data_IF_384378694429
#
_entry.id   IF_384378694429
#
_cell.length_a   1.000
_cell.length_b   1.000
_cell.length_c   1.000
_cell.angle_alpha   90.00
_cell.angle_beta   90.00
_cell.angle_gamma   90.00
#
_symmetry.space_group_name_H-M   'P 1'
#
loop_
_entity.id
_entity.type
_entity.pdbx_description
1 polymer ?
#
# COMPACT_ATOMS: atom_id res chain seq x y z
N UNK A 1 9.48 7.72 -84.03
CA UNK A 1 8.24 7.18 -85.15
C UNK A 1 7.15 8.24 -83.87
N UNK A 2 6.90 9.02 -84.25
CA UNK A 2 5.49 9.75 -84.34
C UNK A 2 3.95 9.69 -83.33
N UNK A 3 4.13 11.11 -83.28
CA UNK A 3 3.24 11.85 -83.22
C UNK A 3 2.07 11.37 -82.54
N UNK A 4 1.10 12.73 -81.75
CA UNK A 4 1.24 13.99 -82.14
C UNK A 4 -0.31 14.12 -81.53
N UNK A 5 -0.63 15.37 -80.58
CA UNK A 5 -1.30 16.51 -80.33
C UNK A 5 -2.82 15.94 -79.89
N UNK A 6 -3.79 16.49 -78.81
CA UNK A 6 -3.59 17.84 -78.89
C UNK A 6 -4.63 18.21 -77.58
N UNK A 7 -4.79 19.59 -77.77
CA UNK A 7 -5.53 20.50 -76.23
C UNK A 7 -6.94 20.78 -76.99
N UNK A 8 -7.67 20.65 -75.42
CA UNK A 8 -8.62 21.96 -75.66
C UNK A 8 -8.80 22.14 -74.47
N UNK A 9 -9.01 23.85 -74.53
CA UNK A 9 -9.76 24.16 -72.88
C UNK A 9 -10.87 24.80 -73.48
N UNK A 10 -11.53 25.44 -72.22
CA UNK A 10 -12.49 26.10 -72.28
C UNK A 10 -12.99 26.11 -70.62
N UNK A 11 -12.53 27.05 -70.31
CA UNK A 11 -13.89 28.01 -68.78
C UNK A 11 -14.93 28.54 -69.36
N UNK A 12 -16.14 28.90 -68.40
CA UNK A 12 -15.97 29.84 -67.39
C UNK A 12 -17.01 29.66 -65.89
N UNK A 13 -16.26 29.93 -65.00
CA UNK A 13 -17.16 30.77 -64.21
C UNK A 13 -18.80 30.47 -64.04
N UNK A 14 -19.39 29.99 -62.95
CA UNK A 14 -20.54 30.45 -61.92
C UNK A 14 -20.18 30.28 -60.61
N UNK A 15 -20.40 31.92 -59.81
CA UNK A 15 -20.26 32.21 -58.44
C UNK A 15 -21.82 31.72 -57.60
N UNK A 16 -21.32 30.92 -56.71
CA UNK A 16 -22.59 30.51 -55.41
C UNK A 16 -22.19 30.69 -54.32
N UNK A 17 -22.27 31.63 -53.64
CA UNK A 17 -22.39 31.66 -52.13
C UNK A 17 -23.30 30.83 -51.42
N UNK A 18 -23.11 29.99 -50.71
CA UNK A 18 -23.78 28.94 -49.64
C UNK A 18 -22.77 29.27 -48.09
N UNK A 19 -23.61 29.65 -47.38
CA UNK A 19 -22.92 29.68 -45.55
C UNK A 19 -22.74 28.34 -45.01
N UNK A 20 -21.17 28.30 -44.72
CA UNK A 20 -21.07 27.24 -43.85
C UNK A 20 -21.49 27.29 -42.67
N UNK A 21 -22.03 26.33 -41.72
CA UNK A 21 -22.48 25.98 -41.17
C UNK A 21 -21.67 25.18 -40.71
N UNK A 22 -20.48 25.16 -39.56
CA UNK A 22 -19.69 24.83 -38.78
C UNK A 22 -20.63 24.18 -37.12
N UNK A 23 -20.60 22.66 -37.58
CA UNK A 23 -21.00 21.53 -36.39
C UNK A 23 -20.03 21.23 -36.33
N UNK A 24 -19.73 22.16 -34.73
CA UNK A 24 -19.42 21.74 -33.41
C UNK A 24 -19.22 20.28 -33.22
N UNK A 25 -19.15 19.25 -33.16
CA UNK A 25 -18.85 18.36 -33.05
C UNK A 25 -18.33 18.29 -31.32
N UNK A 26 -19.62 17.88 -30.64
CA UNK A 26 -18.89 17.55 -29.04
C UNK A 26 -18.47 16.18 -29.30
N UNK A 27 -17.31 16.31 -29.19
CA UNK A 27 -16.80 14.72 -28.72
C UNK A 27 -16.98 15.06 -27.27
N UNK A 28 -17.94 13.67 -27.24
CA UNK A 28 -18.26 13.61 -25.64
C UNK A 28 -17.46 12.36 -25.86
N UNK A 29 -16.08 12.24 -25.05
CA UNK A 29 -15.53 11.59 -24.63
C UNK A 29 -16.02 10.33 -23.81
N UNK A 30 -16.32 9.44 -24.40
CA UNK A 30 -16.49 7.98 -23.40
C UNK A 30 -15.96 8.05 -22.40
N UNK A 31 -16.29 8.73 -21.26
CA UNK A 31 -15.41 8.64 -19.53
C UNK A 31 -16.02 6.60 -19.57
N UNK A 32 -14.16 5.88 -20.05
CA UNK A 32 -14.29 4.51 -19.86
C UNK A 32 -15.05 4.33 -18.21
N UNK A 33 -15.62 3.17 -18.07
CA UNK A 33 -15.90 2.72 -16.54
C UNK A 33 -14.97 3.55 -15.47
N UNK A 34 -15.64 3.72 -14.73
CA UNK A 34 -14.87 4.28 -13.40
C UNK A 34 -14.32 3.12 -12.62
N UNK A 35 -13.52 3.16 -12.49
CA UNK A 35 -12.44 1.93 -11.98
C UNK A 35 -12.09 2.37 -10.10
N UNK A 36 -12.78 1.31 -9.50
CA UNK A 36 -12.75 1.96 -8.34
C UNK A 36 -12.22 0.76 -7.16
N UNK A 37 -10.76 1.00 -7.15
CA UNK A 37 -9.74 0.03 -6.65
C UNK A 37 -8.67 0.58 -5.82
N UNK A 38 -8.30 0.10 -5.22
CA UNK A 38 -7.16 0.98 -3.79
C UNK A 38 -6.19 1.21 -4.84
N UNK A 39 -5.33 2.48 -4.36
CA UNK A 39 -3.99 3.04 -5.35
C UNK A 39 -2.64 2.29 -4.47
N UNK A 40 -2.93 1.68 -3.53
CA UNK A 40 -1.79 1.08 -2.61
C UNK A 40 -1.47 -0.56 -3.11
N UNK A 41 -2.56 -0.95 -4.11
CA UNK A 41 -1.94 -2.38 -4.33
C UNK A 41 -1.17 -2.56 -5.81
N UNK A 42 -0.83 -3.89 -5.90
CA UNK A 42 0.20 -4.17 -7.14
C UNK A 42 -0.15 -3.54 -8.01
N UNK A 43 0.18 -3.40 -9.38
CA UNK A 43 0.20 -3.04 -10.49
C UNK A 43 -0.52 -4.45 -11.32
N UNK A 44 -0.30 -5.83 -10.67
CA UNK A 44 -0.65 -7.08 -11.35
C UNK A 44 -1.73 -7.39 -10.92
N UNK A 45 -2.46 -7.28 -9.50
CA UNK A 45 -3.84 -6.92 -9.58
C UNK A 45 -5.26 -6.97 -10.85
N UNK A 46 -5.83 -7.77 -10.46
CA UNK A 46 -7.08 -7.19 -11.28
C UNK A 46 -7.90 -6.25 -10.90
N UNK A 47 -8.53 -5.77 -11.75
CA UNK A 47 -9.20 -4.07 -10.98
C UNK A 47 -10.44 -4.20 -10.61
N UNK A 48 -10.99 -3.83 -9.49
CA UNK A 48 -12.45 -3.27 -9.71
C UNK A 48 -12.84 -2.39 -10.08
N UNK A 49 -14.23 -3.56 -11.19
CA UNK A 49 -14.71 -1.85 -11.73
C UNK A 49 -16.15 -1.37 -11.57
N UNK A 50 -16.07 -0.32 -11.41
CA UNK A 50 -17.45 0.63 -10.27
C UNK A 50 -16.65 0.58 -8.57
N UNK A 51 -17.74 1.15 -8.10
CA UNK A 51 -17.23 1.40 -6.85
C UNK A 51 -17.58 -0.33 -6.08
N UNK A 52 -16.70 -0.15 -4.82
CA UNK A 52 -16.23 -1.38 -4.02
C UNK A 52 -17.65 -1.48 -3.39
N UNK A 53 -17.96 -3.05 -3.02
CA UNK A 53 -18.99 -3.60 -2.33
C UNK A 53 -18.52 -3.64 -1.10
N UNK A 54 -17.25 -3.87 -0.74
CA UNK A 54 -16.71 -4.54 0.69
C UNK A 54 -15.78 -3.85 1.11
N UNK A 55 -15.36 -3.57 2.41
CA UNK A 55 -14.08 -3.56 2.93
C UNK A 55 -13.65 -4.68 4.05
N UNK A 56 -12.80 -5.78 3.64
CA UNK A 56 -11.75 -6.44 4.68
C UNK A 56 -10.70 -5.95 5.69
N UNK A 57 -11.16 -6.07 6.81
CA UNK A 57 -10.37 -5.15 7.84
C UNK A 57 -9.87 -6.59 8.74
N UNK A 58 -8.36 -6.87 8.47
CA UNK A 58 -7.42 -7.61 9.41
C UNK A 58 -7.19 -6.85 10.76
N UNK A 59 -7.48 -7.46 11.61
CA UNK A 59 -7.81 -6.97 12.94
C UNK A 59 -7.35 -7.44 14.05
N UNK A 60 -6.77 -6.89 15.01
CA UNK A 60 -5.93 -7.73 16.10
C UNK A 60 -6.49 -7.94 17.24
N UNK A 61 -6.78 -9.51 17.94
CA UNK A 61 -7.53 -10.03 18.68
C UNK A 61 -6.95 -9.21 20.16
N UNK A 62 -7.79 -9.03 21.24
CA UNK A 62 -7.67 -8.83 22.72
C UNK A 62 -8.54 -9.38 23.11
N UNK A 63 -7.65 -9.31 24.59
CA UNK A 63 -7.77 -10.35 25.42
C UNK A 63 -8.71 -10.18 26.46
N UNK A 64 -10.11 -10.97 26.60
CA UNK A 64 -11.33 -10.41 26.86
C UNK A 64 -12.38 -9.61 25.96
N UNK A 65 -12.04 -9.67 24.65
CA UNK A 65 -12.77 -9.19 24.08
C UNK A 65 -13.48 -9.67 22.70
N UNK A 66 -14.34 -10.34 22.75
CA UNK A 66 -15.12 -10.57 21.30
C UNK A 66 -14.30 -12.37 22.25
N UNK A 67 -14.18 -12.86 20.75
CA UNK A 67 -13.76 -14.21 21.27
C UNK A 67 -11.89 -14.35 21.10
N UNK A 68 -11.55 -12.96 21.26
CA UNK A 68 -9.79 -12.50 21.74
C UNK A 68 -8.72 -12.80 20.69
N UNK A 69 -9.34 -13.53 19.59
CA UNK A 69 -8.49 -13.77 18.55
C UNK A 69 -8.46 -12.70 17.15
N UNK A 70 -7.55 -13.13 16.70
CA UNK A 70 -7.18 -11.77 15.26
C UNK A 70 -8.37 -12.41 14.45
N UNK A 71 -8.81 -11.56 13.34
CA UNK A 71 -9.92 -11.95 12.11
C UNK A 71 -9.64 -10.87 11.39
N UNK A 72 -10.67 -11.83 9.67
CA UNK A 72 -10.74 -11.03 9.17
C UNK A 72 -12.09 -10.33 9.18
N UNK A 73 -12.65 -9.26 9.61
CA UNK A 73 -14.03 -8.56 9.24
C UNK A 73 -14.20 -8.02 7.92
N UNK A 74 -15.37 -7.84 7.76
CA UNK A 74 -16.48 -7.70 6.32
C UNK A 74 -16.86 -6.57 6.81
N UNK A 75 -16.95 -5.28 6.25
CA UNK A 75 -17.89 -4.06 6.26
C UNK A 75 -18.66 -4.14 5.16
N UNK A 76 -20.17 -3.90 4.96
CA UNK A 76 -20.82 -3.81 3.72
C UNK A 76 -20.89 -2.44 3.62
N UNK A 77 -20.01 -1.93 2.09
CA UNK A 77 -20.05 -0.57 2.04
C UNK A 77 -20.72 -0.17 0.34
N UNK A 78 -21.58 -1.20 0.08
CA UNK A 78 -22.74 -0.69 -0.94
C UNK A 78 -23.80 0.11 -0.76
N UNK A 79 -23.72 1.11 -1.85
CA UNK A 79 -24.61 1.79 -2.02
C UNK A 79 -26.61 1.71 -1.87
N UNK A 80 -26.56 2.26 -0.63
CA UNK A 80 -28.59 1.68 -0.48
C UNK A 80 -28.64 0.77 -0.11
N UNK A 81 -27.39 -0.33 0.24
CA UNK A 81 -27.55 -1.67 1.34
C UNK A 81 -28.03 -1.29 2.89
N UNK A 82 -28.59 -1.66 3.44
CA UNK A 82 -29.83 -1.34 4.88
C UNK A 82 -28.43 -1.76 5.77
N UNK A 83 -27.22 -2.86 5.74
CA UNK A 83 -26.14 -3.03 6.09
C UNK A 83 -24.77 -2.22 5.87
N UNK A 84 -25.07 -0.73 4.94
CA UNK A 84 -24.27 0.05 4.65
C UNK A 84 -23.43 0.54 5.49
N UNK A 85 -22.31 0.09 5.68
CA UNK A 85 -21.45 0.99 6.86
C UNK A 85 -21.03 0.00 8.20
N UNK A 86 -21.67 -1.33 7.84
CA UNK A 86 -21.29 -1.87 9.31
C UNK A 86 -20.77 -3.27 9.25
N UNK A 87 -20.39 -3.80 10.41
CA UNK A 87 -19.39 -5.59 9.82
C UNK A 87 -20.50 -6.08 10.14
N UNK A 88 -20.65 -7.12 8.73
CA UNK A 88 -21.81 -8.19 8.33
C UNK A 88 -21.08 -9.68 8.79
N UNK A 89 -19.46 -9.86 8.79
CA UNK A 89 -19.17 -11.04 9.10
C UNK A 89 -17.99 -11.00 9.67
N UNK A 90 -17.28 -11.99 10.19
CA UNK A 90 -15.86 -11.48 10.78
C UNK A 90 -15.50 -13.36 10.82
N UNK A 91 -14.49 -13.48 10.30
CA UNK A 91 -13.67 -14.86 10.57
C UNK A 91 -12.55 -14.78 11.19
N UNK A 92 -12.53 -15.79 12.16
CA UNK A 92 -11.22 -15.69 13.46
C UNK A 92 -10.25 -16.69 12.81
N UNK A 93 -9.05 -16.80 13.26
CA UNK A 93 -8.09 -17.62 12.86
C UNK A 93 -7.46 -18.74 14.11
N UNK A 94 -8.36 -18.49 15.71
CA UNK A 94 -7.82 -19.33 16.03
C UNK A 94 -6.76 -18.63 17.59
N UNK A 95 -6.57 -17.25 17.59
CA UNK A 95 -5.17 -16.60 18.48
C UNK A 95 -4.89 -15.25 18.01
N UNK A 96 -4.33 -15.08 18.70
CA UNK A 96 -3.60 -13.74 18.68
C UNK A 96 -2.15 -13.98 18.29
N UNK A 97 -1.96 -13.39 17.19
CA UNK A 97 -1.00 -13.76 15.89
C UNK A 97 -0.23 -12.43 15.72
N UNK A 98 -0.94 -11.53 15.99
CA UNK A 98 -0.47 -9.82 15.61
C UNK A 98 -0.54 -9.40 14.13
N UNK A 99 -2.12 -9.23 13.98
CA UNK A 99 -2.53 -9.19 12.68
C UNK A 99 -2.18 -7.78 12.43
N UNK A 100 -1.34 -7.81 11.04
CA UNK A 100 -0.97 -6.80 10.64
C UNK A 100 -0.88 -6.19 9.33
N UNK A 101 -0.10 -6.67 7.65
CA UNK A 101 -0.85 -6.23 6.67
C UNK A 101 -0.64 -7.52 6.01
N UNK A 102 -1.43 -6.96 4.62
CA UNK A 102 -2.02 -8.11 3.91
C UNK A 102 -2.31 -7.84 2.77
N UNK A 103 -2.89 -8.54 1.62
CA UNK A 103 -2.77 -8.11 0.19
C UNK A 103 -3.52 -9.25 -0.53
N UNK A 104 -4.18 -8.93 -1.80
CA UNK A 104 -4.67 -9.87 -2.44
C UNK A 104 -4.04 -10.64 -3.42
N UNK A 105 -4.78 -12.65 -3.72
CA UNK A 105 -3.79 -12.45 -5.16
C UNK A 105 -3.60 -11.65 -6.41
N UNK A 106 -3.12 -12.28 -7.40
CA UNK A 106 -3.47 -10.97 -8.54
C UNK A 106 -4.81 -11.20 -9.65
N UNK A 107 -5.64 -12.35 -9.34
CA UNK A 107 -6.90 -12.67 -9.61
C UNK A 107 -8.02 -11.93 -8.16
N UNK A 108 -7.26 -11.66 -7.18
CA UNK A 108 -8.27 -11.15 -6.06
C UNK A 108 -8.96 -11.83 -5.55
N UNK A 109 -8.77 -13.44 -5.86
CA UNK A 109 -9.72 -14.79 -5.37
C UNK A 109 -9.31 -14.89 -4.01
N UNK A 110 -8.02 -14.54 -3.66
CA UNK A 110 -7.92 -15.12 -2.20
C UNK A 110 -6.91 -13.50 -1.31
N UNK A 111 -7.29 -13.22 -0.43
CA UNK A 111 -6.45 -12.59 0.77
C UNK A 111 -5.86 -13.25 1.37
N UNK A 112 -4.56 -12.51 1.57
CA UNK A 112 -3.68 -13.38 2.28
C UNK A 112 -3.07 -12.42 3.97
N UNK A 113 -3.41 -13.13 4.47
CA UNK A 113 -2.78 -11.82 5.86
C UNK A 113 -1.61 -12.41 6.75
N UNK A 114 -1.27 -11.25 7.28
CA UNK A 114 0.19 -11.92 7.98
C UNK A 114 -0.26 -11.62 9.62
N UNK A 115 0.48 -12.66 10.12
CA UNK A 115 0.57 -12.77 11.99
C UNK A 115 2.45 -12.51 12.18
N UNK A 116 2.35 -11.15 12.62
CA UNK A 116 3.67 -11.12 12.68
C UNK A 116 4.20 -11.78 13.84
N UNK A 117 3.82 -11.96 14.96
CA UNK A 117 4.83 -12.42 16.01
C UNK A 117 4.76 -13.76 15.94
N UNK A 118 4.47 -14.83 15.42
CA UNK A 118 4.70 -16.08 15.38
C UNK A 118 4.77 -16.14 13.85
N UNK A 119 4.83 -15.59 12.89
CA UNK A 119 5.40 -15.63 11.07
C UNK A 119 4.25 -16.86 10.46
N UNK A 120 3.15 -16.56 10.72
CA UNK A 120 1.88 -17.18 10.12
C UNK A 120 1.62 -16.38 8.98
N UNK A 121 0.80 -17.06 7.79
CA UNK A 121 0.06 -16.24 7.07
C UNK A 121 -1.26 -16.72 6.61
N UNK A 122 -2.49 -16.29 6.78
CA UNK A 122 -3.74 -16.43 6.84
C UNK A 122 -4.21 -16.77 5.40
N UNK A 123 -5.17 -17.42 4.41
CA UNK A 123 -5.47 -16.97 3.47
C UNK A 123 -6.73 -17.28 3.49
N UNK A 124 -7.29 -16.50 3.09
CA UNK A 124 -8.82 -16.05 2.93
C UNK A 124 -9.32 -16.53 1.59
N UNK A 125 -10.18 -17.63 0.85
CA UNK A 125 -11.07 -17.13 0.03
C UNK A 125 -11.93 -16.56 0.02
N UNK A 126 -12.28 -15.07 -0.96
CA UNK A 126 -13.00 -13.86 -0.56
C UNK A 126 -13.85 -14.09 -1.78
N UNK A 127 -13.51 -14.62 -2.78
CA UNK A 127 -14.20 -15.00 -4.56
C UNK A 127 -15.53 -16.10 -3.97
N UNK A 128 -15.94 -16.69 -3.19
CA UNK A 128 -16.75 -17.85 -3.45
C UNK A 128 -17.96 -17.02 -2.65
N UNK A 129 -17.50 -16.36 -1.87
CA UNK A 129 -18.84 -15.80 -1.41
C UNK A 129 -18.02 -14.31 -0.54
N UNK A 130 -17.88 -13.27 -2.10
CA UNK A 130 -17.43 -11.68 -1.20
C UNK A 130 -17.13 -11.62 0.27
N UNK A 131 -19.42 -11.73 0.67
CA UNK A 131 -19.96 -10.91 1.64
C UNK A 131 -19.30 -12.12 2.86
N UNK A 132 -19.09 -12.93 2.75
CA UNK A 132 -19.01 -14.05 3.81
C UNK A 132 -17.37 -14.95 4.00
N UNK A 133 -15.96 -14.48 3.34
CA UNK A 133 -15.11 -14.75 3.08
C UNK A 133 -14.88 -16.33 3.81
N UNK A 134 -13.93 -17.09 3.64
CA UNK A 134 -13.29 -18.18 4.78
C UNK A 134 -12.27 -18.59 4.30
N UNK A 135 -11.60 -18.74 5.57
CA UNK A 135 -10.08 -19.31 6.23
C UNK A 135 -10.09 -20.40 5.53
N UNK A 136 -9.20 -20.71 4.02
CA UNK A 136 -8.52 -21.88 3.59
C UNK A 136 -7.29 -22.46 3.49
N UNK A 137 -6.31 -21.89 3.85
CA UNK A 137 -5.38 -22.34 4.34
C UNK A 137 -4.36 -20.88 5.66
N UNK A 138 -3.49 -22.13 6.71
CA UNK A 138 -2.67 -21.73 7.08
C UNK A 138 -0.98 -22.03 6.78
N UNK A 139 -0.09 -20.73 6.59
CA UNK A 139 1.25 -21.43 6.31
C UNK A 139 1.55 -20.67 7.80
N UNK A 140 2.14 -22.06 8.20
CA UNK A 140 2.96 -21.95 9.48
C UNK A 140 3.99 -22.58 9.63
N UNK A 141 4.77 -22.99 8.75
CA UNK A 141 6.26 -23.39 8.38
C UNK A 141 7.09 -22.18 7.82
N UNK A 142 7.03 -20.73 7.50
CA UNK A 142 7.26 -19.85 6.91
C UNK A 142 8.74 -19.28 7.30
N UNK A 143 9.27 -19.57 8.79
CA UNK A 143 10.39 -19.43 9.06
C UNK A 143 11.69 -20.81 8.58
N UNK A 144 10.74 -22.10 8.45
CA UNK A 144 11.07 -22.92 8.41
C UNK A 144 11.24 -23.10 6.33
N UNK A 145 10.61 -22.49 6.05
CA UNK A 145 11.05 -23.04 4.41
C UNK A 145 11.31 -21.71 4.02
N UNK A 146 11.74 -20.76 4.62
CA UNK A 146 12.41 -19.44 3.84
C UNK A 146 13.69 -19.34 4.52
N UNK A 147 14.13 -20.79 5.36
CA UNK A 147 15.31 -20.69 5.64
C UNK A 147 15.78 -19.75 7.06
N UNK A 148 14.80 -19.28 7.67
CA UNK A 148 15.19 -18.68 8.87
C UNK A 148 14.20 -16.64 8.86
N UNK A 149 13.72 -16.55 7.52
CA UNK A 149 12.81 -15.14 7.05
C UNK A 149 11.48 -15.30 8.43
N UNK A 150 11.35 -13.94 9.05
CA UNK A 150 10.47 -13.81 10.34
C UNK A 150 9.87 -12.52 10.21
N UNK A 151 8.57 -13.04 10.56
CA UNK A 151 7.72 -11.65 10.97
C UNK A 151 7.22 -11.34 9.22
N UNK A 152 6.41 -11.83 8.54
CA UNK A 152 6.00 -11.74 7.48
C UNK A 152 5.03 -10.36 7.61
N UNK A 153 5.36 -9.61 6.80
CA UNK A 153 5.04 -7.77 7.18
C UNK A 153 3.60 -7.74 5.78
N UNK A 154 3.77 -7.76 4.82
CA UNK A 154 2.95 -7.80 3.66
C UNK A 154 2.76 -8.80 2.77
N UNK A 155 1.86 -8.79 1.76
CA UNK A 155 1.42 -9.74 1.25
C UNK A 155 1.26 -8.76 -0.67
N UNK A 156 2.32 -8.93 -1.32
CA UNK A 156 2.52 -8.09 -2.44
C UNK A 156 2.31 -9.34 -3.90
N UNK A 157 1.27 -8.88 -4.70
CA UNK A 157 0.78 -10.12 -5.75
C UNK A 157 1.55 -9.80 -7.04
N UNK A 158 2.05 -10.90 -7.48
CA UNK A 158 2.66 -11.09 -8.60
C UNK A 158 2.10 -12.29 -9.46
N UNK A 159 2.03 -12.38 -10.87
CA UNK A 159 1.44 -13.10 -11.96
C UNK A 159 1.93 -14.28 -11.09
N UNK A 160 0.67 -14.50 -10.91
CA UNK A 160 0.95 -15.97 -10.39
C UNK A 160 0.88 -16.53 -9.03
N UNK A 161 2.03 -15.50 -8.15
CA UNK A 161 2.01 -15.90 -7.10
C UNK A 161 1.97 -14.44 -5.99
N UNK A 162 2.47 -14.88 -4.67
CA UNK A 162 2.52 -13.53 -3.63
C UNK A 162 4.16 -13.63 -3.43
N UNK A 163 4.56 -12.21 -2.78
CA UNK A 163 5.89 -11.38 -2.65
C UNK A 163 6.27 -11.29 -0.87
N UNK A 164 6.22 -11.93 -0.44
CA UNK A 164 6.44 -11.48 1.23
C UNK A 164 7.16 -11.29 1.57
N UNK A 165 7.33 -9.44 2.02
CA UNK A 165 8.69 -9.02 2.36
C UNK A 165 8.65 -9.50 4.35
N UNK A 166 9.70 -9.82 5.02
CA UNK A 166 10.27 -9.95 6.01
C UNK A 166 10.61 -8.78 7.16
N UNK A 167 9.92 -8.69 8.22
CA UNK A 167 10.52 -7.46 8.89
C UNK A 167 11.97 -8.10 9.58
N UNK A 168 12.56 -9.31 9.64
CA UNK A 168 13.32 -9.72 10.56
C UNK A 168 14.02 -11.27 10.24
N UNK A 169 14.41 -11.99 11.02
CA UNK A 169 15.18 -13.25 10.92
C UNK A 169 14.73 -14.11 11.93
N UNK A 170 15.32 -15.34 12.15
CA UNK A 170 15.03 -16.43 13.22
C UNK A 170 15.82 -15.83 14.48
N UNK A 171 16.76 -15.16 14.22
CA UNK A 171 17.65 -14.69 14.91
C UNK A 171 17.17 -13.28 15.85
N UNK A 172 16.02 -12.95 15.40
CA UNK A 172 15.22 -11.65 15.87
C UNK A 172 16.16 -10.15 15.40
N UNK A 173 17.13 -9.89 14.55
CA UNK A 173 17.97 -8.93 13.88
C UNK A 173 17.83 -9.02 13.00
N UNK A 174 18.65 -8.13 11.96
CA UNK A 174 18.64 -8.03 10.79
C UNK A 174 18.85 -8.96 10.08
N UNK A 175 19.05 -8.65 8.81
CA UNK A 175 19.38 -9.31 7.50
C UNK A 175 17.45 -10.21 7.55
N UNK A 176 16.56 -9.17 7.32
CA UNK A 176 15.31 -9.65 6.38
C UNK A 176 15.09 -10.22 4.70
N UNK A 177 14.35 -10.68 4.45
CA UNK A 177 14.19 -11.37 2.98
C UNK A 177 12.84 -10.98 2.48
N UNK A 178 12.85 -11.11 1.26
CA UNK A 178 11.42 -11.15 0.60
C UNK A 178 11.42 -12.99 -0.10
N UNK A 179 10.02 -13.09 0.14
CA UNK A 179 9.86 -14.61 0.25
C UNK A 179 8.50 -14.90 -0.52
N UNK A 180 8.62 -15.92 -1.86
CA UNK A 180 8.06 -15.81 -2.61
C UNK A 180 7.14 -17.54 -2.53
N UNK A 181 5.88 -17.35 -2.21
CA UNK A 181 4.85 -18.45 -2.87
C UNK A 181 3.71 -18.20 -4.64
N UNK A 182 3.80 -19.58 -4.66
CA UNK A 182 2.39 -19.36 -5.24
C UNK A 182 1.48 -19.33 -5.13
N UNK A 183 0.57 -18.77 -5.41
CA UNK A 183 -0.93 -18.33 -5.13
C UNK A 183 -1.60 -19.31 -4.48
N UNK A 184 -1.40 -21.01 -4.57
CA UNK A 184 -1.70 -22.07 -3.81
C UNK A 184 -1.17 -22.06 -2.30
N UNK A 185 -0.47 -21.30 -1.97
CA UNK A 185 0.27 -21.02 -0.86
C UNK A 185 1.41 -22.35 -0.70
N UNK A 186 2.09 -22.95 -2.26
CA UNK A 186 3.64 -23.56 -2.25
C UNK A 186 4.69 -22.43 -2.35
N UNK A 187 5.63 -23.01 -1.23
CA UNK A 187 6.70 -22.23 -1.19
C UNK A 187 7.78 -22.22 -2.74
N UNK A 188 8.10 -21.24 -2.85
CA UNK A 188 8.79 -20.30 -4.54
C UNK A 188 10.76 -20.38 -4.01
N UNK A 189 10.73 -19.60 -3.59
CA UNK A 189 12.43 -19.01 -2.93
C UNK A 189 12.10 -18.30 -2.12
N UNK A 190 13.59 -17.62 -1.89
CA UNK A 190 13.82 -16.85 -0.89
C UNK A 190 14.93 -15.88 -1.05
N UNK A 191 14.64 -14.73 -1.32
CA UNK A 191 16.25 -13.58 -1.47
C UNK A 191 15.99 -12.45 -0.52
N UNK A 192 17.43 -12.83 0.02
CA UNK A 192 17.89 -11.42 1.51
C UNK A 192 18.23 -10.76 0.68
N UNK A 193 17.95 -9.58 1.61
CA UNK A 193 18.37 -8.09 1.58
C UNK A 193 20.24 -8.10 1.75
N UNK A 194 20.51 -7.29 1.08
CA UNK A 194 21.94 -7.47 0.98
C UNK A 194 22.97 -6.76 2.12
N UNK A 195 22.90 -7.72 3.03
CA UNK A 195 24.53 -7.08 4.36
C UNK A 195 26.12 -7.24 4.41
N UNK A 196 26.95 -7.25 5.25
CA UNK A 196 27.83 -7.50 5.25
C UNK A 196 27.73 -9.16 5.58
N UNK A 197 26.82 -9.68 5.85
CA UNK A 197 26.61 -10.97 5.90
C UNK A 197 26.37 -12.07 4.90
N UNK A 198 25.66 -11.31 4.08
CA UNK A 198 25.28 -11.71 2.65
C UNK A 198 26.13 -12.68 1.52
N UNK A 199 26.10 -14.21 2.01
CA UNK A 199 27.20 -15.15 1.32
C UNK A 199 27.28 -14.69 -0.33
N UNK A 200 26.24 -14.38 -1.15
CA UNK A 200 26.17 -14.50 -2.13
C UNK A 200 26.88 -12.95 -3.09
N UNK A 201 27.07 -12.06 -2.45
CA UNK A 201 28.02 -11.13 -2.65
C UNK A 201 27.32 -10.35 -4.12
N UNK A 202 26.03 -9.85 -3.97
CA UNK A 202 25.67 -8.82 -4.70
C UNK A 202 26.70 -7.72 -4.97
N UNK A 203 27.29 -7.75 -6.17
CA UNK A 203 28.55 -6.70 -6.49
C UNK A 203 27.56 -4.90 -6.07
N UNK A 204 27.79 -4.68 -4.89
CA UNK A 204 26.72 -3.46 -5.21
C UNK A 204 28.12 -2.76 -3.79
N UNK A 205 27.90 -1.05 -4.21
CA UNK A 205 29.07 -0.44 -3.22
C UNK A 205 28.36 -0.56 -1.99
N UNK A 206 27.64 -0.30 -1.69
CA UNK A 206 26.93 -0.27 0.38
C UNK A 206 26.27 -1.63 0.44
N UNK A 207 25.91 -1.74 1.21
CA UNK A 207 24.91 -2.86 2.12
C UNK A 207 24.02 -1.97 2.81
N UNK A 208 23.02 -2.84 2.76
CA UNK A 208 22.09 -2.52 3.59
C UNK A 208 22.07 -2.74 5.67
N UNK A 209 21.19 -1.95 6.07
CA UNK A 209 21.05 -1.78 7.38
C UNK A 209 20.59 -3.72 7.78
N UNK A 210 19.91 -4.36 6.53
CA UNK A 210 19.37 -5.25 7.08
C UNK A 210 18.04 -5.76 7.55
N UNK A 211 17.24 -4.80 7.66
CA UNK A 211 15.81 -4.42 7.90
C UNK A 211 15.07 -4.57 6.82
N UNK A 212 13.61 -5.16 6.84
CA UNK A 212 12.61 -5.01 5.83
C UNK A 212 11.21 -4.52 6.32
N UNK A 213 10.65 -4.22 5.02
CA UNK A 213 8.88 -3.52 5.89
C UNK A 213 8.37 -3.64 4.83
N UNK A 214 8.76 -2.91 3.45
CA UNK A 214 7.44 -2.90 2.19
C UNK A 214 8.32 -3.10 1.04
N UNK A 215 7.77 -4.05 -0.16
CA UNK A 215 8.55 -4.21 -1.55
C UNK A 215 7.37 -3.79 -2.53
N UNK A 216 7.38 -2.83 -3.62
CA UNK A 216 6.58 -2.11 -4.63
C UNK A 216 7.70 -2.42 -5.61
N UNK A 217 6.82 -3.03 -6.86
CA UNK A 217 7.18 -3.18 -8.02
C UNK A 217 6.85 -1.70 -9.10
N UNK A 218 7.44 -1.63 -9.54
CA UNK A 218 7.94 -0.43 -11.10
C UNK A 218 8.25 -1.42 -12.25
N UNK A 219 6.95 -2.01 -12.92
CA UNK A 219 7.58 -3.20 -13.95
C UNK A 219 7.97 -2.70 -14.94
N UNK A 220 7.18 -1.53 -15.82
CA UNK A 220 7.92 -0.61 -17.01
C UNK A 220 10.08 -0.56 -16.84
N UNK A 221 10.32 -0.33 -15.63
CA UNK A 221 11.65 -0.07 -15.37
C UNK A 221 12.81 -1.34 -14.85
N UNK A 222 11.61 -2.57 -14.69
CA UNK A 222 12.45 -4.01 -14.02
C UNK A 222 12.68 -3.75 -12.54
N UNK A 223 12.29 -2.59 -11.79
CA UNK A 223 12.88 -2.32 -10.72
C UNK A 223 11.42 -2.82 -9.64
N UNK A 224 12.19 -2.93 -8.40
CA UNK A 224 11.80 -3.34 -7.37
C UNK A 224 12.30 -2.00 -5.74
N UNK A 225 11.85 -1.66 -5.11
CA UNK A 225 12.13 -0.96 -4.29
C UNK A 225 11.85 -1.61 -2.86
N UNK A 226 12.64 -1.89 -2.22
CA UNK A 226 12.24 -2.53 -0.38
C UNK A 226 12.39 -1.42 0.68
N UNK A 227 11.73 -1.35 2.07
CA UNK A 227 12.07 0.00 2.99
C UNK A 227 12.59 -0.49 4.09
N UNK A 228 12.59 0.09 4.79
CA UNK A 228 13.13 -0.58 6.04
C UNK A 228 12.68 -0.19 7.32
N UNK A 229 12.75 -1.32 8.70
CA UNK A 229 12.05 -0.84 9.66
C UNK A 229 13.03 -1.30 10.74
N UNK A 230 12.58 -2.29 11.79
CA UNK A 230 13.42 -2.38 12.85
C UNK A 230 13.38 -4.51 12.77
N UNK A 231 14.14 -4.91 13.82
CA UNK A 231 14.21 -6.42 14.37
C UNK A 231 12.94 -6.58 15.06
N UNK A 232 12.81 -7.76 15.27
CA UNK A 232 11.35 -8.33 15.98
C UNK A 232 11.78 -7.98 17.42
N UNK A 233 13.11 -7.90 18.10
CA UNK A 233 13.66 -7.82 19.14
C UNK A 233 13.44 -5.96 19.95
N UNK A 234 12.59 -5.48 18.17
CA UNK A 234 12.32 -4.05 19.04
C UNK A 234 11.00 -3.70 18.82
N UNK A 235 10.19 -4.15 17.26
CA UNK A 235 8.66 -3.83 17.43
C UNK A 235 7.83 -4.58 18.09
N UNK A 236 8.72 -5.66 18.90
CA UNK A 236 7.68 -6.17 20.12
C UNK A 236 7.89 -5.85 21.50
N UNK A 237 8.79 -4.87 21.32
CA UNK A 237 8.56 -4.33 23.01
C UNK A 237 7.68 -3.17 22.93
N UNK A 238 7.05 -2.72 24.26
CA UNK A 238 6.20 -1.45 24.66
C UNK A 238 7.27 -0.47 23.84
N UNK A 239 6.16 0.50 23.11
CA UNK A 239 6.74 2.35 22.25
C UNK A 239 7.20 2.47 23.40
N UNK A 240 6.98 2.85 24.87
CA UNK A 240 7.65 3.84 25.65
C UNK A 240 8.67 3.74 26.11
N UNK A 241 9.37 2.18 26.30
CA UNK A 241 10.15 1.31 26.82
C UNK A 241 11.29 1.28 25.94
N UNK A 242 11.15 1.09 24.90
CA UNK A 242 11.75 1.01 23.31
C UNK A 242 12.42 2.33 23.39
N UNK A 243 12.09 3.59 23.16
CA UNK A 243 12.16 4.76 22.82
C UNK A 243 12.77 5.20 23.63
N UNK A 244 13.53 4.70 24.85
CA UNK A 244 13.88 5.50 25.89
C UNK A 244 15.27 4.55 25.99
N UNK A 245 15.82 3.51 24.98
CA UNK A 245 16.98 2.75 25.04
C UNK A 245 17.56 3.22 23.57
N UNK A 246 18.62 3.43 23.90
CA UNK A 246 19.68 4.58 23.44
C UNK A 246 19.79 2.99 21.79
N UNK A 247 20.43 2.12 22.30
CA UNK A 247 20.79 0.62 21.84
C UNK A 247 20.08 0.30 20.69
N UNK A 248 18.39 0.17 21.56
CA UNK A 248 17.32 -0.15 20.42
C UNK A 248 16.98 0.77 19.81
N UNK A 249 17.40 2.32 19.67
CA UNK A 249 17.27 3.43 18.71
C UNK A 249 18.04 3.06 17.50
N UNK A 250 19.32 2.93 17.91
CA UNK A 250 20.36 2.31 16.34
C UNK A 250 20.24 1.36 16.12
N UNK A 251 19.33 0.03 15.97
CA UNK A 251 18.84 -0.43 15.40
C UNK A 251 17.59 -0.31 14.70
N UNK A 252 17.27 0.71 14.06
CA UNK A 252 15.95 1.28 13.07
C UNK A 252 16.71 1.50 11.84
N UNK A 253 16.22 1.21 10.91
CA UNK A 253 16.27 1.41 9.41
C UNK A 253 16.50 2.36 8.66
N UNK A 254 17.72 2.19 8.08
CA UNK A 254 17.86 3.71 7.67
C UNK A 254 18.58 3.79 6.25
N UNK A 255 17.85 2.64 5.62
CA UNK A 255 18.33 2.48 3.93
C UNK A 255 17.31 1.75 3.24
N UNK A 256 16.94 2.40 1.83
CA UNK A 256 16.19 1.59 1.09
C UNK A 256 17.30 0.87 -0.08
N UNK A 257 17.02 -0.35 -0.43
CA UNK A 257 17.41 -1.51 -1.54
C UNK A 257 16.65 -1.45 -2.94
N UNK A 258 17.18 -0.75 -3.82
CA UNK A 258 16.87 -0.88 -5.47
C UNK A 258 17.26 -2.37 -5.74
N UNK A 259 16.25 -2.91 -6.53
CA UNK A 259 16.39 -4.74 -6.98
C UNK A 259 16.29 -4.67 -8.39
N UNK A 260 17.08 -5.42 -9.31
CA UNK A 260 16.43 -5.77 -10.51
C UNK A 260 15.24 -7.06 -10.33
N UNK A 261 14.20 -6.26 -11.10
CA UNK A 261 13.00 -6.80 -10.29
C UNK A 261 12.71 -8.75 -11.24
N UNK A 262 13.27 -8.90 -11.96
CA UNK A 262 13.28 -9.94 -12.57
C UNK A 262 14.38 -10.99 -12.48
N UNK A 263 15.66 -10.32 -12.40
CA UNK A 263 16.41 -11.14 -11.53
C UNK A 263 16.48 -11.36 -10.57
N UNK A 264 15.63 -10.35 -9.44
CA UNK A 264 15.58 -10.84 -8.11
C UNK A 264 17.06 -10.47 -7.73
N UNK A 265 17.88 -9.80 -7.82
CA UNK A 265 19.09 -8.90 -7.45
C UNK A 265 19.10 -7.93 -7.14
N UNK A 266 19.49 -7.38 -5.65
CA UNK A 266 20.14 -6.04 -5.38
C UNK A 266 20.97 -5.22 -6.51
N UNK A 267 20.31 -4.12 -6.73
CA UNK A 267 21.39 -2.79 -7.26
C UNK A 267 22.38 -1.47 -6.76
N UNK A 268 21.15 -1.64 -6.46
CA UNK A 268 22.05 0.00 -4.75
C UNK A 268 20.89 0.27 -4.03
N UNK A 269 22.16 0.36 -3.42
CA UNK A 269 21.42 0.65 -1.67
C UNK A 269 21.13 2.01 -1.71
N UNK A 270 20.04 2.85 -1.33
CA UNK A 270 20.24 4.34 -1.23
C UNK A 270 19.83 4.57 0.37
N UNK A 271 20.27 5.70 1.10
CA UNK A 271 20.31 6.00 2.15
C UNK A 271 19.25 6.99 2.62
N UNK A 272 18.42 6.66 3.33
CA UNK A 272 17.05 6.97 3.73
C UNK A 272 16.87 7.06 5.10
N UNK A 273 17.53 8.02 5.48
CA UNK A 273 17.79 7.82 7.31
C UNK A 273 16.49 8.17 7.97
N UNK A 274 15.75 7.42 9.12
CA UNK A 274 14.68 7.62 9.73
C UNK A 274 13.49 6.36 9.93
N UNK A 275 14.00 5.47 9.12
CA UNK A 275 13.13 4.39 9.29
C UNK A 275 12.16 5.04 7.74
N UNK A 276 12.61 4.76 6.68
CA UNK A 276 11.54 4.13 5.63
C UNK A 276 10.29 3.21 5.69
N UNK A 277 9.08 3.85 5.41
CA UNK A 277 8.33 2.85 5.97
C UNK A 277 7.21 2.66 4.56
N UNK A 278 6.36 2.67 4.05
CA UNK A 278 5.37 2.43 3.27
C UNK A 278 6.03 3.43 1.87
N UNK A 279 5.85 2.29 0.56
CA UNK A 279 6.15 3.05 -0.31
C UNK A 279 5.40 3.15 -1.53
N UNK A 280 4.92 3.73 -2.25
CA UNK A 280 3.91 4.17 -3.24
C UNK A 280 4.80 5.04 -4.61
N UNK A 281 4.69 3.79 -5.66
CA UNK A 281 4.87 4.01 -6.80
C UNK A 281 4.08 5.38 -7.56
N UNK A 282 4.24 6.03 -8.34
CA UNK A 282 3.81 6.66 -9.72
C UNK A 282 3.13 5.91 -10.28
N UNK A 283 1.84 6.16 -10.98
CA UNK A 283 1.05 4.86 -11.83
C UNK A 283 1.07 5.50 -13.36
N UNK A 284 1.58 7.34 -13.27
CA UNK A 284 1.62 7.52 -14.47
C UNK A 284 2.41 6.97 -15.44
N UNK A 285 2.46 6.56 -16.83
CA UNK A 285 2.97 5.50 -17.52
C UNK A 285 4.74 6.64 -17.74
N UNK A 286 4.96 7.26 -17.04
CA UNK A 286 6.25 8.50 -17.54
C UNK A 286 6.96 8.76 -16.14
N UNK A 287 6.10 8.35 -15.17
CA UNK A 287 6.52 9.09 -14.12
C UNK A 287 7.46 7.70 -12.89
N UNK A 288 8.36 8.06 -13.28
CA UNK A 288 9.82 7.19 -12.64
C UNK A 288 10.25 7.59 -11.37
N UNK A 289 9.03 7.60 -10.54
CA UNK A 289 9.79 8.09 -8.68
C UNK A 289 8.59 7.32 -8.09
N UNK A 290 9.02 7.35 -6.67
CA UNK A 290 8.06 7.08 -5.76
C UNK A 290 8.45 7.81 -4.26
N UNK A 291 7.58 7.87 -3.72
CA UNK A 291 7.20 8.48 -2.48
C UNK A 291 7.58 7.32 -0.94
N UNK A 292 8.58 7.96 -0.05
CA UNK A 292 8.17 7.64 1.22
C UNK A 292 8.13 8.38 2.21
N UNK A 293 7.72 8.05 3.35
CA UNK A 293 7.65 8.37 4.62
C UNK A 293 8.45 8.22 6.00
N UNK A 294 9.70 8.47 6.85
CA UNK A 294 10.62 8.23 7.34
C UNK A 294 9.60 8.15 8.89
N UNK A 295 9.53 7.47 9.10
CA UNK A 295 9.06 7.52 10.97
C UNK A 295 9.29 7.93 12.07
N UNK A 296 10.91 8.24 12.40
CA UNK A 296 11.30 8.35 12.94
C UNK A 296 11.85 10.52 13.07
N UNK A 297 12.09 10.61 11.56
CA UNK A 297 11.88 11.95 11.30
C UNK A 297 11.15 12.47 10.81
N UNK A 298 10.05 11.83 10.51
CA UNK A 298 8.47 13.02 10.06
C UNK A 298 9.35 13.95 8.79
N UNK A 299 9.82 13.16 7.76
CA UNK A 299 9.71 13.58 6.39
C UNK A 299 8.96 12.91 5.20
N UNK A 300 8.86 13.41 4.12
CA UNK A 300 8.25 12.90 2.97
C UNK A 300 10.05 12.53 1.96
N UNK A 301 10.18 11.83 1.48
CA UNK A 301 11.24 11.32 0.85
C UNK A 301 10.44 10.97 -0.50
N UNK A 302 11.30 11.54 -1.24
CA UNK A 302 11.12 11.11 -3.20
C UNK A 302 12.27 10.07 -3.58
N UNK A 303 12.04 8.72 -4.02
CA UNK A 303 12.90 7.62 -4.59
C UNK A 303 12.82 8.22 -5.92
N UNK A 304 13.81 8.68 -7.13
CA UNK A 304 13.20 9.24 -8.69
C UNK A 304 14.59 8.83 -9.25
N UNK A 305 14.46 8.40 -10.70
CA UNK A 305 15.26 8.42 -11.83
C UNK A 305 15.79 9.60 -12.01
N UNK A 306 16.80 10.17 -12.40
CA UNK A 306 17.36 11.08 -12.61
C UNK A 306 17.35 11.52 -14.17
N UNK A 307 17.66 12.56 -14.82
CA UNK A 307 17.76 12.99 -16.36
C UNK A 307 18.98 11.13 -17.34
N UNK A 308 19.61 11.38 -16.35
CA UNK A 308 21.14 10.09 -16.51
C UNK A 308 20.42 8.99 -16.54
N UNK A 309 19.45 8.63 -15.41
CA UNK A 309 18.79 6.89 -15.42
C UNK A 309 19.50 6.75 -13.79
N UNK A 310 19.63 7.56 -13.48
CA UNK A 310 20.40 6.92 -12.00
C UNK A 310 19.77 7.02 -11.24
N UNK A 311 19.45 5.91 -9.90
CA UNK A 311 18.17 6.09 -9.53
C UNK A 311 18.89 7.25 -8.08
N UNK A 312 17.97 7.69 -7.29
CA UNK A 312 18.29 9.05 -6.14
C UNK A 312 17.17 9.07 -5.29
N UNK A 313 17.86 9.40 -3.71
CA UNK A 313 16.85 9.64 -2.93
C UNK A 313 16.99 10.90 -2.38
N UNK A 314 15.61 11.73 -1.93
CA UNK A 314 15.73 12.90 -1.36
C UNK A 314 14.88 13.43 -0.22
N UNK A 315 15.06 13.86 0.25
CA UNK A 315 14.09 14.88 1.31
C UNK A 315 13.16 15.55 0.41
N UNK A 316 11.73 16.10 0.60
CA UNK A 316 11.16 17.16 -0.09
C UNK A 316 10.15 17.52 0.48
N UNK A 317 9.55 17.17 1.79
CA UNK A 317 8.66 17.92 3.07
C UNK A 317 8.88 17.70 4.14
N UNK A 318 8.67 18.40 5.00
CA UNK A 318 8.42 18.14 6.72
C UNK A 318 6.94 17.41 6.14
N UNK A 319 6.48 16.48 7.59
CA UNK A 319 5.37 16.15 8.14
C UNK A 319 4.91 16.95 9.57
N UNK A 320 4.10 17.48 9.45
CA UNK A 320 3.79 18.47 10.45
C UNK A 320 5.15 19.43 11.07
N UNK A 321 4.71 19.84 12.55
CA UNK A 321 5.82 20.48 12.53
C UNK A 321 6.96 20.17 13.00
N UNK A 322 8.10 20.91 12.80
CA UNK A 322 10.20 20.47 12.42
C UNK A 322 10.12 20.64 13.78
N UNK A 323 10.82 18.65 14.17
CA UNK A 323 11.73 18.44 15.35
C UNK A 323 10.27 18.02 16.44
N UNK A 324 9.31 17.90 16.00
CA UNK A 324 7.83 16.75 16.44
C UNK A 324 8.14 15.66 15.94
N UNK A 325 7.99 14.50 16.61
CA UNK A 325 8.06 12.94 16.43
C UNK A 325 6.73 12.85 15.82
N UNK A 326 6.17 12.93 14.78
CA UNK A 326 4.72 13.24 14.45
C UNK A 326 4.42 11.49 14.03
N UNK A 327 5.30 10.51 13.91
CA UNK A 327 5.78 9.01 13.42
C UNK A 327 4.62 8.70 12.15
N UNK A 328 4.89 8.95 11.09
CA UNK A 328 4.34 8.82 9.59
C UNK A 328 4.28 7.60 9.40
N UNK A 329 3.23 6.71 9.48
CA UNK A 329 2.94 5.15 9.57
C UNK A 329 2.64 4.78 8.44
N UNK A 330 1.65 5.38 7.69
CA UNK A 330 1.32 4.68 6.24
C UNK A 330 0.92 6.40 4.98
N UNK A 331 1.54 5.84 4.04
CA UNK A 331 0.84 6.82 3.02
C UNK A 331 0.16 6.39 1.75
N UNK A 332 -0.52 7.24 1.03
CA UNK A 332 -1.29 6.93 -0.30
C UNK A 332 -1.65 7.96 -1.10
N UNK A 333 -0.70 7.13 -2.38
CA UNK A 333 -0.43 8.43 -3.34
C UNK A 333 -1.95 8.09 -4.56
N UNK A 334 -2.32 9.20 -4.77
CA UNK A 334 -3.72 9.07 -5.88
C UNK A 334 -3.55 8.48 -7.23
N UNK A 335 -4.41 7.72 -8.23
CA UNK A 335 -4.43 7.27 -8.97
C UNK A 335 -3.96 8.14 -10.56
N UNK A 336 -4.04 9.57 -10.08
CA UNK A 336 -3.20 10.22 -11.03
C UNK A 336 -1.87 11.26 -10.38
N UNK A 337 -1.29 10.34 -9.69
CA UNK A 337 -0.36 10.53 -9.30
C UNK A 337 -0.28 12.44 -9.11
N UNK A 338 -1.38 13.25 -8.26
CA UNK A 338 -1.12 14.39 -7.63
C UNK A 338 -1.55 14.66 -6.20
N UNK A 339 -1.89 13.61 -5.44
CA UNK A 339 -2.84 13.92 -4.11
C UNK A 339 -1.83 12.79 -3.17
N UNK A 340 -1.20 13.04 -2.14
CA UNK A 340 -0.29 12.53 -1.45
C UNK A 340 -1.55 12.26 -0.02
N UNK A 341 -1.36 11.32 0.54
CA UNK A 341 -1.95 11.18 1.86
C UNK A 341 -1.18 10.54 3.15
N UNK A 342 -0.81 11.36 3.99
CA UNK A 342 0.09 10.62 4.77
C UNK A 342 -0.35 10.64 6.08
N UNK A 343 -0.57 9.74 6.76
CA UNK A 343 -0.96 9.32 7.88
C UNK A 343 -0.07 9.39 9.13
N UNK A 344 -0.24 9.90 10.28
CA UNK A 344 0.80 10.10 11.61
C UNK A 344 0.18 9.48 12.63
N UNK A 345 0.50 8.82 13.52
CA UNK A 345 0.40 7.86 14.37
C UNK A 345 0.44 8.62 15.98
N UNK A 346 1.19 9.74 15.93
CA UNK A 346 1.30 10.08 17.49
C UNK A 346 -0.05 11.11 17.56
N UNK A 347 -0.24 12.42 16.76
CA UNK A 347 -1.44 12.78 16.84
C UNK A 347 -2.85 13.04 16.26
N UNK A 348 -3.01 11.38 15.26
CA UNK A 348 -4.08 10.42 14.89
C UNK A 348 -4.44 11.72 14.02
N UNK A 349 -3.74 12.19 13.14
CA UNK A 349 -3.92 12.79 11.89
C UNK A 349 -3.69 12.87 10.41
N UNK A 350 -4.37 12.87 9.40
CA UNK A 350 -3.88 12.47 7.81
C UNK A 350 -3.60 13.93 7.41
N UNK A 351 -2.80 14.11 6.50
CA UNK A 351 -2.34 15.16 6.00
C UNK A 351 -2.62 14.80 4.61
N UNK A 352 -2.96 16.04 3.56
CA UNK A 352 -2.57 15.82 2.68
C UNK A 352 -2.09 16.50 1.09
N UNK A 353 -0.93 16.54 0.70
CA UNK A 353 -0.09 17.05 -0.26
C UNK A 353 -0.91 17.25 -1.77
N UNK A 354 -0.82 18.16 -2.19
CA UNK A 354 0.09 18.20 -3.87
C UNK A 354 1.41 17.92 -4.27
N UNK A 355 1.08 17.18 -4.94
CA UNK A 355 2.46 16.54 -5.02
C UNK A 355 2.71 16.55 -6.97
N UNK A 356 1.52 17.32 -7.61
CA UNK A 356 1.60 17.39 -8.87
C UNK A 356 3.43 18.04 -9.50
N UNK A 357 3.95 18.37 -8.55
CA UNK A 357 5.93 18.51 -8.43
C UNK A 357 6.09 17.72 -7.51
N UNK A 358 6.27 16.50 -7.76
CA UNK A 358 6.75 15.49 -6.76
C UNK A 358 7.92 15.90 -6.08
N UNK A 359 8.90 16.94 -6.53
CA UNK A 359 9.97 17.41 -5.74
C UNK A 359 9.82 18.70 -5.03
N UNK A 360 8.25 18.99 -4.97
CA UNK A 360 7.79 19.69 -4.23
C UNK A 360 6.26 19.95 -3.61
N UNK A 361 6.14 19.02 -2.96
CA UNK A 361 5.11 18.49 -1.97
C UNK A 361 4.23 19.83 -1.63
N UNK A 362 3.11 20.56 -1.30
CA UNK A 362 2.76 21.12 -0.61
C UNK A 362 1.59 20.84 -0.06
N UNK A 363 1.45 20.65 1.68
CA UNK A 363 0.38 20.27 2.20
C UNK A 363 -0.53 21.56 2.08
N UNK A 364 -1.90 20.90 1.53
CA UNK A 364 -3.15 20.83 1.54
C UNK A 364 -4.18 21.35 2.49
N UNK A 365 -4.36 19.72 3.09
CA UNK A 365 -5.15 19.61 3.78
C UNK A 365 -4.56 19.35 5.44
N UNK A 366 -4.97 19.69 6.41
CA UNK A 366 -4.75 18.96 7.76
C UNK A 366 -5.88 18.42 8.47
N UNK A 367 -6.42 17.21 8.80
CA UNK A 367 -7.51 16.76 9.34
C UNK A 367 -7.32 15.87 10.62
N UNK A 368 -7.62 15.99 11.51
CA UNK A 368 -7.84 15.05 12.56
C UNK A 368 -8.85 13.73 12.69
N UNK A 369 -8.28 12.76 12.52
CA UNK A 369 -9.32 11.86 12.45
C UNK A 369 -9.59 10.73 13.57
N UNK A 370 -8.73 10.72 14.34
CA UNK A 370 -8.82 9.75 15.52
C UNK A 370 -7.47 10.16 16.52
N UNK A 371 -7.78 9.31 18.03
CA UNK A 371 -6.46 9.65 19.03
C UNK A 371 -5.32 9.47 18.40
N UNK A 372 -5.79 8.01 17.77
CA UNK A 372 -3.96 7.89 17.31
C UNK A 372 -4.84 7.12 15.24
N UNK A 373 -3.56 6.89 14.81
CA UNK A 373 -4.37 6.53 13.20
C UNK A 373 -3.08 6.07 12.66
N UNK A 374 -3.24 4.48 11.62
CA UNK A 374 -2.33 3.90 10.89
C UNK A 374 -3.01 4.07 9.78
N UNK A 375 -3.55 2.98 9.28
CA UNK A 375 -3.55 2.99 7.41
C UNK A 375 -4.55 3.92 6.99
N UNK A 376 -4.53 4.24 5.98
CA UNK A 376 -5.08 4.88 4.61
C UNK A 376 -5.74 4.16 3.12
N UNK A 377 -6.40 3.80 2.97
CA UNK A 377 -6.76 3.15 1.63
C UNK A 377 -8.04 4.07 0.93
N UNK A 378 -7.04 4.56 -0.67
CA UNK A 378 -8.03 5.24 -0.95
C UNK A 378 -8.48 4.54 -2.48
N UNK A 379 -9.75 4.83 -2.68
CA UNK A 379 -10.43 4.21 -3.92
C UNK A 379 -9.43 4.80 -5.09
N UNK A 380 -9.64 4.18 -6.39
CA UNK A 380 -8.81 3.86 -7.62
C UNK A 380 -9.23 5.61 -8.05
N UNK A 381 -10.76 5.89 -7.67
CA UNK A 381 -11.50 7.50 -8.37
C UNK A 381 -11.12 8.55 -7.96
N UNK A 382 -10.30 8.24 -6.24
CA UNK A 382 -9.60 9.33 -5.52
C UNK A 382 -10.72 9.55 -4.69
N UNK A 383 -12.20 9.07 -4.68
CA UNK A 383 -13.18 10.10 -4.27
C UNK A 383 -13.59 9.60 -2.66
N UNK A 384 -13.03 8.41 -2.28
CA UNK A 384 -12.92 7.85 -0.68
C UNK A 384 -12.16 7.03 -0.28
N UNK A 385 -11.90 7.52 1.20
CA UNK A 385 -10.85 7.21 2.16
C UNK A 385 -11.38 6.26 3.18
N UNK A 386 -10.47 5.58 3.48
CA UNK A 386 -10.67 4.51 4.75
C UNK A 386 -9.44 4.77 5.37
N UNK A 387 -9.69 4.77 6.73
CA UNK A 387 -8.90 4.85 7.42
C UNK A 387 -8.79 3.88 8.98
N UNK A 388 -8.09 3.33 9.37
CA UNK A 388 -7.79 2.30 10.65
C UNK A 388 -6.67 2.90 11.57
N UNK A 389 -6.91 2.49 12.95
CA UNK A 389 -6.35 3.15 14.23
C UNK A 389 -4.76 2.16 14.92
N UNK A 390 -5.10 0.80 14.58
CA UNK A 390 -4.05 0.21 15.58
C UNK A 390 -3.02 -0.19 14.27
N UNK A 391 -1.14 0.21 15.09
CA UNK A 391 -0.44 -0.12 14.53
C UNK A 391 0.28 -1.67 15.22
N UNK A 392 0.39 -1.39 16.06
CA UNK A 392 1.07 -2.53 16.86
C UNK A 392 0.13 -2.88 18.56
N UNK A 393 0.07 -4.11 18.59
CA UNK A 393 -0.76 -4.48 20.07
C UNK A 393 0.01 -3.60 21.47
N UNK A 394 1.63 -3.73 21.69
CA UNK A 394 2.58 -2.71 21.86
C UNK A 394 2.37 -1.35 22.64
N UNK A 395 2.12 -1.14 20.94
CA UNK A 395 2.71 0.51 20.68
C UNK A 395 0.98 1.09 21.02
N UNK A 396 0.00 0.79 20.45
CA UNK A 396 -0.99 1.42 20.68
C UNK A 396 -1.37 2.04 22.01
N UNK A 397 -1.72 2.99 21.77
CA UNK A 397 -2.25 4.17 22.86
C UNK A 397 -2.92 3.64 23.79
N UNK A 398 -3.38 3.53 25.14
CA UNK A 398 -3.91 3.30 25.98
C UNK A 398 -4.96 3.79 26.72
N UNK A 399 -5.59 3.39 27.64
CA UNK A 399 -6.68 4.23 28.45
C UNK A 399 -7.76 5.25 27.85
N UNK A 400 -8.06 6.35 27.71
CA UNK A 400 -9.14 6.83 26.91
C UNK A 400 -8.51 7.25 25.64
N UNK A 401 -7.15 7.13 25.33
CA UNK A 401 -6.87 7.37 24.36
C UNK A 401 -6.85 6.46 22.94
N UNK A 402 -7.24 5.38 23.66
CA UNK A 402 -7.54 3.64 22.87
C UNK A 402 -8.66 3.53 21.97
N UNK A 403 -8.86 4.48 21.22
CA UNK A 403 -9.59 4.48 19.95
C UNK A 403 -9.12 3.92 19.29
N UNK A 404 -10.40 2.58 18.99
CA UNK A 404 -10.00 1.64 17.72
C UNK A 404 -11.81 1.93 16.93
N UNK A 405 -10.75 1.84 15.55
CA UNK A 405 -11.76 2.97 14.31
C UNK A 405 -11.53 1.75 13.07
N UNK A 406 -12.57 2.24 12.17
CA UNK A 406 -13.16 2.21 11.07
C UNK A 406 -13.79 3.17 10.71
N UNK A 407 -12.88 4.38 10.01
CA UNK A 407 -13.93 5.35 9.56
C UNK A 407 -13.18 5.48 7.87
N UNK A 408 -14.87 5.97 7.44
CA UNK A 408 -14.80 6.35 5.99
C UNK A 408 -15.37 8.12 5.46
N UNK A 409 -14.48 8.59 4.40
CA UNK A 409 -14.83 9.71 4.09
C UNK A 409 -15.26 9.82 2.68
N UNK A 410 -15.76 10.54 2.30
CA UNK A 410 -15.89 11.29 0.74
C UNK A 410 -14.79 12.59 0.70
N UNK A 411 -13.97 11.94 -0.10
CA UNK A 411 -13.10 13.31 -0.82
C UNK A 411 -13.68 14.00 -2.11
N UNK A 412 -13.41 14.84 -2.15
CA UNK A 412 -13.81 16.41 -3.08
C UNK A 412 -12.71 17.37 -3.81
N UNK A 413 -11.10 16.75 -3.35
CA UNK A 413 -10.11 17.51 -3.68
C UNK A 413 -10.04 18.48 -2.74
N UNK A 414 -10.66 19.11 -1.94
CA UNK A 414 -10.56 19.60 -0.87
C UNK A 414 -10.48 19.48 0.52
N UNK A 415 -11.85 18.38 0.76
CA UNK A 415 -12.62 18.46 2.02
C UNK A 415 -12.71 17.01 2.36
N UNK A 416 -12.52 16.52 3.49
CA UNK A 416 -12.77 15.21 3.91
C UNK A 416 -14.32 15.22 4.40
N UNK A 417 -15.29 14.52 3.86
CA UNK A 417 -16.62 14.69 4.96
C UNK A 417 -17.09 13.33 4.90
N UNK A 418 -17.59 12.82 6.45
CA UNK A 418 -17.52 11.66 7.27
C UNK A 418 -18.83 10.46 6.09
N UNK A 419 -18.46 9.58 6.35
CA UNK A 419 -19.54 8.33 4.90
C UNK A 419 -20.08 7.55 6.36
N UNK A 420 -19.44 7.12 7.15
CA UNK A 420 -19.57 6.24 8.30
C UNK A 420 -18.26 5.95 9.36
N UNK A 421 -18.40 5.44 10.31
CA UNK A 421 -17.61 5.07 11.23
C UNK A 421 -18.17 3.76 11.78
N UNK A 422 -17.01 2.76 12.11
CA UNK A 422 -17.22 1.60 13.23
C UNK A 422 -16.55 1.57 14.23
N UNK A 423 -16.74 1.51 15.67
CA UNK A 423 -15.97 1.79 17.22
C UNK A 423 -16.22 0.18 16.79
N UNK A 424 -15.17 -0.24 16.73
CA UNK A 424 -14.44 -1.41 17.16
C UNK A 424 -14.13 -2.25 18.27
N UNK A 425 -14.07 -1.24 18.79
CA UNK A 425 -13.89 -1.77 20.40
C UNK A 425 -15.81 -1.75 21.13
N UNK A 426 -16.97 -1.11 20.68
CA UNK A 426 -18.40 -1.37 21.42
C UNK A 426 -18.77 -2.44 21.00
N UNK A 427 -18.10 -2.78 19.23
CA UNK A 427 -19.05 -3.91 18.50
C UNK A 427 -18.24 -5.31 18.87
N UNK A 428 -16.77 -4.95 19.95
CA UNK A 428 -15.88 -6.25 20.48
C UNK A 428 -15.27 -6.95 19.33
N UNK A 429 -14.60 -6.13 18.10
CA UNK A 429 -14.01 -6.70 16.89
C UNK A 429 -12.49 -6.96 17.08
N UNK A 430 -12.15 -5.76 18.16
CA UNK A 430 -10.67 -6.18 18.50
C UNK A 430 -9.54 -5.05 17.85
N UNK A 431 -8.63 -5.10 17.50
CA UNK A 431 -7.91 -3.67 16.62
C UNK A 431 -7.47 -3.99 15.53
N UNK A 432 -8.26 -2.43 14.94
CA UNK A 432 -8.32 -2.47 13.43
C UNK A 432 -7.18 -2.13 12.68
N UNK A 433 -6.33 -3.27 11.89
CA UNK A 433 -4.85 -2.42 11.57
C UNK A 433 -4.68 -2.06 9.96
N UNK A 434 -5.49 -3.38 9.05
CA UNK A 434 -5.32 -3.09 7.51
C UNK A 434 -6.46 -3.38 7.10
N UNK A 435 -7.32 -2.42 6.07
CA UNK A 435 -8.35 -2.96 5.29
C UNK A 435 -7.94 -2.85 3.54
N UNK A 436 -8.52 -3.60 2.33
CA UNK A 436 -8.33 -3.73 1.62
C UNK A 436 -9.80 -3.68 1.00
N UNK A 437 -9.92 -3.73 -0.47
CA UNK A 437 -11.22 -3.10 -0.74
C UNK A 437 -11.76 -4.82 -1.73
N UNK A 438 -13.07 -5.38 -1.44
CA UNK A 438 -13.83 -6.23 -2.35
C UNK A 438 -15.17 -6.16 -3.14
N UNK A 439 -15.29 -6.74 -3.86
CA UNK A 439 -16.69 -5.76 -5.32
C UNK A 439 -17.30 -7.20 -5.46
N UNK A 440 -18.02 -7.77 -5.47
CA UNK A 440 -18.55 -9.12 -6.22
C UNK A 440 -18.89 -9.46 -7.27
N UNK A 441 -18.73 -8.02 -8.08
CA UNK A 441 -19.06 -7.94 -9.98
C UNK A 441 -17.40 -8.95 -10.36
N UNK A 442 -16.42 -8.70 -9.52
CA UNK A 442 -14.96 -9.22 -10.36
C UNK A 442 -14.84 -10.81 -10.64
N UNK A 443 -16.21 -11.48 -9.49
CA UNK A 443 -16.08 -12.75 -9.69
C UNK A 443 -17.37 -13.49 -10.62
N UNK A 444 -17.81 -12.73 -10.97
CA UNK A 444 -19.43 -12.72 -11.77
C UNK A 444 -19.24 -13.17 -13.37
N UNK A 445 -17.89 -12.99 -13.92
CA UNK A 445 -17.65 -12.94 -15.29
C UNK A 445 -16.56 -14.02 -16.16
#
# INVERSE_FOLDING_TARGET
>A
MTQVTSRQRLSPRVRGLLGGVAAIGLLAGAAGPALADETCQSPYMAKITGEEDYVYVWTLGVEGMGDGSDKLVTVDVRKGSPTFGKAIKSVSVGGRHEAHHGGFTDDRRQFWAAGLSDSKIFIFDVASDPAAPKLVKTIDDFVEKSGGAAGPHGAYALPGRMLIPSLSNKSKTGQAALVEYSNDGTYIATHWLPTDKDPKGAKIEKTADGYGYDARILPRKNVMLTSSFTGLENYMRPFGEMAKDAEAMKKFGQTMVLWDFHARQPKQVLHVPGVPLEVRWAWGPHNNYAFTSTALTSKIWLVYEDEGGAWKAKEVADIGEPGKGMIPVDISLSADDKTLFVDTFMDGTTRVYDVSDPHKPKQILEKKIGAQLNMVSQSWDGKRLYYTSSVLSNWDKTGADNEQFLKAYAWDGKELAPRFEIDFSAEKLGRPHMMAFGAAALYTQ
#
